data_IF_104949804007
#
_entry.id   IF_104949804007
#
_cell.length_a   1.000
_cell.length_b   1.000
_cell.length_c   1.000
_cell.angle_alpha   90.00
_cell.angle_beta   90.00
_cell.angle_gamma   90.00
#
_symmetry.space_group_name_H-M   'P 1'
#
loop_
_entity.id
_entity.type
_entity.pdbx_description
1 polymer ?
#
# COMPACT_ATOMS: atom_id res chain seq x y z
N UNK A 1 -8.36 19.64 2.64
CA UNK A 1 -8.30 20.41 0.98
C UNK A 1 -10.29 20.98 1.38
N UNK A 2 -10.78 22.09 1.03
CA UNK A 2 -12.31 22.28 1.09
C UNK A 2 -13.04 21.35 -0.12
N UNK A 3 -13.59 20.90 -0.12
CA UNK A 3 -14.89 19.95 -0.99
C UNK A 3 -14.88 21.03 -2.36
N UNK A 4 -15.45 22.05 -2.28
CA UNK A 4 -15.35 22.93 -3.38
C UNK A 4 -14.07 23.27 -4.35
N UNK A 5 -12.93 23.14 -3.84
CA UNK A 5 -11.78 23.27 -4.62
C UNK A 5 -11.09 22.60 -4.99
N UNK A 6 -11.63 20.83 -4.15
CA UNK A 6 -11.52 19.73 -5.02
C UNK A 6 -12.08 19.34 -6.15
N UNK A 7 -13.28 19.96 -6.18
CA UNK A 7 -14.00 19.86 -7.36
C UNK A 7 -13.50 20.78 -8.56
N UNK A 8 -13.69 22.07 -8.32
CA UNK A 8 -12.98 23.05 -9.02
C UNK A 8 -11.63 22.47 -9.45
N UNK A 9 -10.33 21.95 -9.21
CA UNK A 9 -9.49 21.57 -9.63
C UNK A 9 -9.39 20.12 -10.24
N UNK A 10 -10.26 19.28 -9.94
CA UNK A 10 -10.46 18.37 -10.59
C UNK A 10 -11.16 18.43 -11.93
N UNK A 11 -11.81 19.15 -11.97
CA UNK A 11 -12.63 19.48 -13.36
C UNK A 11 -11.64 20.67 -14.56
N UNK A 12 -10.92 21.59 -14.02
CA UNK A 12 -10.26 22.45 -14.69
C UNK A 12 -9.01 21.45 -15.23
N UNK A 13 -8.44 20.00 -14.12
CA UNK A 13 -7.98 19.42 -15.09
C UNK A 13 -8.36 18.43 -16.27
N UNK A 14 -9.72 18.09 -15.78
CA UNK A 14 -10.44 17.39 -17.24
C UNK A 14 -10.35 18.37 -17.90
N UNK A 15 -10.52 19.34 -18.35
CA UNK A 15 -10.64 20.41 -19.07
C UNK A 15 -9.60 20.88 -19.88
N UNK A 16 -8.30 20.47 -18.93
CA UNK A 16 -7.00 20.91 -19.53
C UNK A 16 -6.40 19.42 -20.24
N UNK A 17 -6.64 18.22 -19.99
CA UNK A 17 -6.67 16.68 -20.65
C UNK A 17 -7.80 17.05 -21.92
N UNK A 18 -9.05 17.61 -21.85
CA UNK A 18 -9.85 17.70 -23.46
C UNK A 18 -9.49 18.52 -24.32
N UNK A 19 -8.44 19.69 -23.75
CA UNK A 19 -7.85 20.53 -24.88
C UNK A 19 -6.52 20.05 -25.57
N UNK A 20 -6.02 19.29 -24.50
CA UNK A 20 -4.49 18.53 -24.87
C UNK A 20 -4.54 17.28 -25.98
N UNK A 21 -6.16 17.09 -26.59
CA UNK A 21 -6.49 16.11 -27.48
C UNK A 21 -5.33 15.46 -28.30
N UNK A 22 -4.57 16.57 -29.33
CA UNK A 22 -3.51 16.16 -30.06
C UNK A 22 -1.92 15.06 -29.79
N UNK A 23 -1.85 15.37 -28.59
CA UNK A 23 -1.21 13.92 -28.02
C UNK A 23 -1.55 13.64 -26.86
N UNK A 24 -2.57 12.32 -27.24
CA UNK A 24 -3.17 11.52 -25.56
C UNK A 24 -1.89 11.14 -24.83
N UNK A 25 -1.10 10.63 -25.11
CA UNK A 25 -0.19 10.00 -23.98
C UNK A 25 0.45 11.12 -23.17
N UNK A 26 0.83 11.78 -23.80
CA UNK A 26 1.31 13.21 -22.91
C UNK A 26 0.75 13.77 -22.40
N UNK A 27 -0.61 13.63 -22.50
CA UNK A 27 -2.19 14.21 -22.15
C UNK A 27 -2.35 13.65 -20.97
N UNK A 28 -2.03 12.46 -21.23
CA UNK A 28 -2.99 11.39 -19.63
C UNK A 28 -1.47 11.35 -18.45
N UNK A 29 -0.42 11.26 -18.80
CA UNK A 29 1.16 11.58 -18.34
C UNK A 29 0.64 12.88 -17.16
N UNK A 30 -0.06 14.23 -18.21
CA UNK A 30 0.04 15.26 -17.09
C UNK A 30 -1.21 15.22 -16.58
N UNK A 31 -2.69 14.50 -17.00
CA UNK A 31 -3.61 14.53 -16.07
C UNK A 31 -3.11 13.37 -14.93
N UNK A 32 -2.51 12.33 -15.18
CA UNK A 32 -2.36 11.32 -14.19
C UNK A 32 -1.21 12.48 -12.91
N UNK A 33 -0.49 12.92 -13.23
CA UNK A 33 0.49 14.14 -12.51
C UNK A 33 -0.37 14.97 -11.87
N UNK A 34 -1.12 15.37 -11.88
CA UNK A 34 -2.07 16.65 -11.65
C UNK A 34 -2.82 15.94 -10.85
N UNK A 35 -3.75 15.07 -11.18
CA UNK A 35 -4.46 13.96 -10.26
C UNK A 35 -3.90 13.67 -8.97
N UNK A 36 -2.83 13.07 -9.13
CA UNK A 36 -2.09 12.38 -7.49
C UNK A 36 -1.58 13.87 -7.51
N UNK A 37 -1.04 15.10 -7.89
CA UNK A 37 -1.06 15.87 -7.04
C UNK A 37 -2.18 16.50 -6.17
N UNK A 38 -3.13 16.82 -6.97
CA UNK A 38 -4.66 17.62 -6.22
C UNK A 38 -4.75 16.69 -5.07
N UNK A 39 -4.89 15.11 -5.00
CA UNK A 39 -5.07 13.83 -4.43
C UNK A 39 -3.66 14.14 -2.99
N UNK A 40 -2.27 14.65 -3.05
CA UNK A 40 -1.38 14.57 -2.07
C UNK A 40 -2.21 15.77 -1.56
N UNK A 41 -2.34 16.81 -2.15
CA UNK A 41 -2.53 18.03 -1.32
C UNK A 41 -3.94 18.01 -0.39
N UNK A 42 -4.72 16.96 -0.55
CA UNK A 42 -6.15 16.50 0.08
C UNK A 42 -5.58 15.43 1.33
N UNK A 43 -4.71 14.74 1.06
CA UNK A 43 -4.48 14.02 2.29
C UNK A 43 -3.32 14.91 3.22
N UNK A 44 -2.38 15.59 2.65
CA UNK A 44 -1.26 16.32 3.75
C UNK A 44 -2.25 16.98 4.29
N UNK A 45 -3.54 18.10 4.05
CA UNK A 45 -4.03 19.01 4.80
C UNK A 45 -5.27 18.66 6.10
N UNK A 46 -4.76 17.07 6.62
CA UNK A 46 -5.33 16.21 7.66
C UNK A 46 -7.01 16.64 7.77
N UNK A 47 -7.60 16.36 7.05
CA UNK A 47 -8.90 16.50 7.57
C UNK A 47 -9.55 16.21 8.93
N UNK A 48 -10.45 16.93 9.82
CA UNK A 48 -10.52 17.37 11.09
C UNK A 48 -11.78 16.29 11.42
N UNK A 49 -12.22 15.84 9.71
CA UNK A 49 -13.74 15.22 9.85
C UNK A 49 -13.30 13.56 9.22
N UNK A 50 -13.61 13.24 9.65
CA UNK A 50 -13.43 11.60 9.05
C UNK A 50 -14.96 11.77 7.97
N UNK A 51 -16.23 12.43 7.95
CA UNK A 51 -16.94 11.98 6.99
C UNK A 51 -16.74 13.00 5.90
N UNK A 52 -16.09 14.26 5.79
CA UNK A 52 -15.49 15.38 4.83
C UNK A 52 -14.62 14.41 4.30
N UNK A 53 -13.33 13.34 4.79
CA UNK A 53 -12.58 12.49 4.21
C UNK A 53 -12.83 11.61 3.30
N UNK A 54 -14.26 10.76 3.46
CA UNK A 54 -14.92 9.58 2.61
C UNK A 54 -15.33 10.39 2.26
N UNK A 55 -16.33 11.95 2.05
CA UNK A 55 -16.44 12.59 0.99
C UNK A 55 -15.83 13.24 -0.21
N UNK A 56 -14.77 13.69 0.85
CA UNK A 56 -13.66 13.76 -0.61
C UNK A 56 -13.19 12.73 -1.31
N UNK A 57 -12.75 11.53 -0.54
CA UNK A 57 -12.59 10.57 -1.11
C UNK A 57 -13.80 9.75 -2.46
N UNK A 58 -15.11 10.36 -2.10
CA UNK A 58 -15.79 9.31 -3.43
C UNK A 58 -16.06 11.28 -4.38
N UNK A 59 -15.78 12.43 -4.67
CA UNK A 59 -15.20 13.27 -5.61
C UNK A 59 -14.29 12.40 -6.55
N UNK A 60 -12.93 11.98 -5.61
CA UNK A 60 -12.51 11.66 -6.31
C UNK A 60 -12.43 10.44 -7.18
N UNK A 61 -12.90 8.88 -6.60
CA UNK A 61 -13.61 8.02 -6.96
C UNK A 61 -14.46 8.14 -8.47
N UNK A 62 -15.43 9.08 -7.87
CA UNK A 62 -16.53 9.60 -8.86
C UNK A 62 -15.46 10.34 -10.05
N UNK A 63 -14.87 11.61 -10.11
CA UNK A 63 -14.21 11.80 -10.96
C UNK A 63 -13.57 11.15 -11.97
N UNK A 64 -12.36 10.54 -11.26
CA UNK A 64 -11.23 9.31 -11.93
C UNK A 64 -12.10 8.49 -13.28
N UNK A 65 -13.09 7.93 -12.25
CA UNK A 65 -13.67 6.71 -12.91
C UNK A 65 -14.61 7.23 -13.73
N UNK A 66 -15.31 8.65 -14.23
CA UNK A 66 -15.55 9.33 -15.12
C UNK A 66 -14.43 9.55 -16.46
N UNK A 67 -12.90 10.15 -16.32
CA UNK A 67 -12.43 10.46 -17.02
C UNK A 67 -11.07 8.82 -17.44
N UNK A 68 -11.56 7.57 -16.77
CA UNK A 68 -10.94 6.38 -17.07
C UNK A 68 -10.88 5.82 -18.45
N UNK A 69 -11.94 5.79 -19.08
CA UNK A 69 -12.23 5.40 -20.28
C UNK A 69 -11.39 6.52 -21.59
N UNK A 70 -10.81 7.96 -21.10
CA UNK A 70 -11.06 8.12 -22.20
C UNK A 70 -9.40 8.40 -22.04
N UNK A 71 -8.75 8.05 -20.67
CA UNK A 71 -7.37 8.02 -20.79
C UNK A 71 -6.60 6.67 -21.96
N UNK A 72 -5.56 7.23 -22.09
CA UNK A 72 -5.03 6.23 -23.22
C UNK A 72 -3.87 5.54 -22.51
N UNK A 73 -2.92 5.87 -21.65
CA UNK A 73 -1.77 5.21 -20.90
C UNK A 73 -2.22 4.53 -19.87
N UNK A 74 -2.06 3.21 -19.75
CA UNK A 74 -2.43 1.75 -19.11
C UNK A 74 -1.90 1.98 -17.77
N UNK A 75 -0.47 1.99 -17.25
CA UNK A 75 -0.14 2.31 -16.68
C UNK A 75 0.08 3.25 -15.53
N UNK A 76 -0.61 4.39 -15.68
CA UNK A 76 -0.65 5.83 -15.27
C UNK A 76 -1.68 5.48 -14.97
N UNK A 77 -3.31 5.29 -15.53
CA UNK A 77 -4.59 4.97 -15.20
C UNK A 77 -4.29 3.70 -13.98
N UNK A 78 -3.52 3.09 -13.88
CA UNK A 78 -3.98 1.70 -13.33
C UNK A 78 -2.80 2.32 -11.65
N UNK A 79 -1.72 3.15 -11.56
CA UNK A 79 -1.83 3.41 -10.44
C UNK A 79 -2.28 3.93 -9.97
N UNK A 80 -2.94 5.13 -9.96
CA UNK A 80 -4.43 6.12 -9.76
C UNK A 80 -5.39 5.19 -8.98
N UNK A 81 -6.00 3.79 -10.07
CA UNK A 81 -6.80 3.28 -9.08
C UNK A 81 -6.39 2.49 -8.51
N UNK A 82 -4.82 1.68 -8.46
CA UNK A 82 -4.46 0.91 -7.11
C UNK A 82 -4.75 2.26 -5.75
N UNK A 83 -3.87 3.94 -6.08
CA UNK A 83 -4.14 4.63 -4.97
C UNK A 83 -4.96 4.65 -4.65
N UNK A 84 -6.37 4.70 -5.06
CA UNK A 84 -7.69 5.22 -5.09
C UNK A 84 -8.21 3.76 -4.04
N UNK A 85 -8.06 2.39 -4.25
CA UNK A 85 -8.40 1.05 -3.95
C UNK A 85 -8.06 1.29 -2.70
N UNK A 86 -6.62 1.22 -2.85
CA UNK A 86 -5.87 1.80 -0.98
C UNK A 86 -6.73 2.47 -0.27
N UNK A 87 -6.99 3.86 -0.47
CA UNK A 87 -7.70 4.92 0.53
C UNK A 87 -8.63 4.05 0.60
N UNK A 88 -9.58 3.58 -0.48
CA UNK A 88 -10.74 2.91 -0.19
C UNK A 88 -10.95 2.25 0.95
N UNK A 89 -9.46 1.27 1.31
CA UNK A 89 -9.36 0.07 2.25
C UNK A 89 -9.30 0.72 3.18
N UNK A 90 -8.41 1.66 3.53
CA UNK A 90 -7.90 2.63 4.94
C UNK A 90 -9.17 3.45 5.04
N UNK A 91 -9.95 3.88 4.35
CA UNK A 91 -11.17 4.16 5.18
C UNK A 91 -12.07 3.03 5.76
N UNK A 92 -12.29 2.39 4.78
CA UNK A 92 -13.24 1.21 5.45
C UNK A 92 -12.52 0.69 6.74
N UNK A 93 -11.60 0.52 7.02
CA UNK A 93 -10.81 -0.43 8.12
C UNK A 93 -10.74 0.51 9.16
N UNK A 94 -10.68 1.79 8.75
CA UNK A 94 -10.51 2.81 10.14
C UNK A 94 -11.66 2.57 11.26
N UNK A 95 -11.36 2.76 12.04
CA UNK A 95 -12.10 2.47 13.55
C UNK A 95 -13.39 3.16 13.56
N UNK A 96 -13.53 4.76 12.97
CA UNK A 96 -14.32 5.36 12.91
C UNK A 96 -15.17 5.02 11.65
N UNK A 97 -15.02 3.87 10.53
CA UNK A 97 -16.49 3.52 9.90
C UNK A 97 -17.21 2.61 10.51
N UNK A 98 -16.94 1.69 11.66
CA UNK A 98 -17.54 1.19 12.10
C UNK A 98 -18.81 1.97 13.48
N UNK A 99 -18.17 3.38 13.71
CA UNK A 99 -18.76 4.27 14.15
C UNK A 99 -19.82 4.64 14.03
N UNK A 100 -19.82 4.69 12.37
CA UNK A 100 -20.75 5.60 11.46
C UNK A 100 -21.93 4.10 11.85
N UNK A 101 -23.27 4.79 11.91
CA UNK A 101 -24.30 4.29 12.05
C UNK A 101 -25.06 3.84 10.13
N UNK A 102 -25.73 1.93 10.14
CA UNK A 102 -26.04 2.09 8.94
C UNK A 102 -27.21 2.96 8.21
N UNK A 103 -27.89 4.21 8.98
CA UNK A 103 -28.61 5.29 8.26
C UNK A 103 -27.58 6.65 7.91
N UNK A 104 -26.26 6.29 8.42
CA UNK A 104 -25.81 7.63 8.23
C UNK A 104 -25.11 7.99 6.54
N UNK A 105 -25.62 9.82 6.26
CA UNK A 105 -25.59 9.70 4.88
C UNK A 105 -24.24 9.44 4.39
N UNK A 106 -23.39 9.73 4.77
CA UNK A 106 -22.02 9.68 4.47
C UNK A 106 -21.32 8.34 4.11
N UNK A 107 -21.77 7.03 4.90
CA UNK A 107 -21.86 5.46 4.62
C UNK A 107 -22.55 5.33 3.59
N UNK A 108 -24.02 5.64 3.20
CA UNK A 108 -24.68 5.50 2.24
C UNK A 108 -24.15 5.89 1.12
N UNK A 109 -23.50 7.44 0.64
CA UNK A 109 -23.12 7.64 -0.42
C UNK A 109 -21.86 7.11 -0.64
N UNK A 110 -20.81 6.56 0.08
CA UNK A 110 -19.57 6.02 0.00
C UNK A 110 -20.09 4.57 -0.86
N UNK A 111 -21.18 4.57 0.14
CA UNK A 111 -21.37 2.51 -0.75
C UNK A 111 -21.85 2.73 -1.77
N UNK A 112 -23.24 3.83 -2.40
CA UNK A 112 -23.40 3.69 -3.85
C UNK A 112 -22.46 4.19 -4.55
N UNK A 113 -21.21 5.00 -4.31
CA UNK A 113 -19.98 5.91 -4.69
C UNK A 113 -19.39 4.74 -5.52
N UNK A 114 -18.86 3.60 -4.31
CA UNK A 114 -18.15 2.75 -4.43
C UNK A 114 -18.62 1.65 -5.49
N UNK A 115 -20.55 1.33 -5.62
CA UNK A 115 -20.72 0.44 -6.42
C UNK A 115 -21.10 0.83 -8.09
N UNK A 116 -21.42 1.94 -7.86
CA UNK A 116 -21.28 3.24 -9.66
C UNK A 116 -19.64 3.19 -10.11
N UNK A 117 -18.87 3.60 -9.14
CA UNK A 117 -17.38 3.45 -9.89
C UNK A 117 -17.01 2.02 -10.36
N UNK A 118 -17.45 1.14 -9.49
CA UNK A 118 -16.80 -0.46 -9.82
C UNK A 118 -17.84 -0.79 -11.12
N UNK A 119 -19.16 -0.82 -11.10
CA UNK A 119 -19.97 -0.66 -12.37
C UNK A 119 -19.30 -0.16 -13.49
N UNK A 120 -18.97 0.96 -13.25
CA UNK A 120 -18.07 1.81 -14.51
C UNK A 120 -16.82 1.34 -14.67
N UNK A 121 -16.12 0.96 -14.06
CA UNK A 121 -14.54 0.33 -14.15
C UNK A 121 -14.68 -1.19 -14.68
N UNK A 122 -15.34 -1.74 -14.42
CA UNK A 122 -15.93 -3.27 -14.76
C UNK A 122 -16.35 -3.84 -16.26
N UNK A 123 -16.31 -2.31 -16.96
CA UNK A 123 -16.50 -2.24 -18.31
C UNK A 123 -15.34 -2.44 -19.38
N UNK A 124 -13.83 -2.09 -18.50
CA UNK A 124 -12.76 -1.83 -18.56
C UNK A 124 -11.67 -2.50 -18.02
N UNK A 125 -12.37 -4.19 -17.34
CA UNK A 125 -11.94 -4.89 -16.37
C UNK A 125 -10.98 -4.84 -15.42
N UNK A 126 -11.81 -3.87 -14.84
CA UNK A 126 -11.20 -3.60 -13.19
C UNK A 126 -11.99 -3.35 -12.55
N UNK A 127 -12.42 -4.47 -12.02
CA UNK A 127 -13.21 -5.11 -10.95
C UNK A 127 -12.73 -5.02 -9.50
N UNK A 128 -11.88 -4.36 -9.37
CA UNK A 128 -11.32 -4.84 -7.65
C UNK A 128 -11.84 -4.00 -6.57
N UNK A 129 -12.75 -3.05 -6.76
CA UNK A 129 -13.61 -2.06 -6.07
C UNK A 129 -14.72 -3.41 -5.49
N UNK A 130 -15.17 -4.15 -6.16
CA UNK A 130 -16.03 -5.34 -5.45
C UNK A 130 -15.64 -5.44 -4.19
N UNK A 131 -14.79 -5.47 -3.89
CA UNK A 131 -13.57 -6.00 -2.56
C UNK A 131 -14.43 -4.99 -1.38
N UNK A 132 -13.83 -3.60 -1.71
CA UNK A 132 -14.19 -2.29 -0.62
C UNK A 132 -15.85 -2.94 -0.12
N UNK A 133 -17.05 -3.31 -0.99
CA UNK A 133 -18.15 -3.65 -0.20
C UNK A 133 -17.99 -4.68 0.55
N UNK A 134 -17.54 -5.76 0.03
CA UNK A 134 -16.95 -6.90 0.89
C UNK A 134 -16.58 -6.31 2.62
N UNK A 135 -15.29 -5.20 2.33
CA UNK A 135 -14.83 -4.92 3.61
C UNK A 135 -16.00 -4.02 4.42
N UNK A 136 -16.71 -3.64 3.86
CA UNK A 136 -17.34 -2.51 4.70
C UNK A 136 -18.49 -3.19 5.70
N UNK A 137 -18.89 -4.87 5.30
CA UNK A 137 -19.46 -5.88 6.01
C UNK A 137 -18.26 -6.48 6.84
N UNK A 138 -17.19 -6.60 6.60
CA UNK A 138 -16.63 -7.79 7.30
C UNK A 138 -14.70 -7.09 7.29
N UNK A 139 -14.64 -6.26 8.46
CA UNK A 139 -13.74 -5.41 9.00
C UNK A 139 -12.54 -6.65 9.56
N UNK A 140 -12.77 -6.23 10.60
CA UNK A 140 -11.60 -6.88 11.44
C UNK A 140 -11.72 -8.46 11.81
N UNK A 141 -13.07 -8.71 11.74
CA UNK A 141 -13.80 -9.63 12.62
C UNK A 141 -13.49 -11.12 11.97
N UNK A 142 -12.67 -11.53 11.29
CA UNK A 142 -12.36 -12.50 10.52
C UNK A 142 -11.30 -13.52 12.14
N UNK A 143 -12.31 -14.89 12.81
CA UNK A 143 -11.45 -15.22 13.42
C UNK A 143 -10.30 -15.85 13.30
N UNK A 144 -9.39 -16.25 11.95
CA UNK A 144 -8.21 -16.80 11.70
C UNK A 144 -7.22 -15.40 11.45
N UNK A 145 -7.76 -14.25 11.17
CA UNK A 145 -6.78 -13.12 11.09
C UNK A 145 -7.18 -12.60 12.84
N UNK A 146 -7.87 -12.75 13.38
CA UNK A 146 -7.72 -12.30 15.37
C UNK A 146 -6.93 -13.17 15.74
N UNK A 147 -6.54 -14.99 15.35
CA UNK A 147 -6.00 -15.21 15.87
C UNK A 147 -4.25 -15.21 14.94
N UNK A 148 -4.25 -14.89 14.14
CA UNK A 148 -2.99 -14.20 13.20
C UNK A 148 -2.55 -13.31 14.06
N UNK A 149 -3.20 -12.14 14.10
CA UNK A 149 -2.65 -11.14 14.86
C UNK A 149 -2.55 -11.43 16.41
N UNK A 150 -3.77 -12.25 17.52
CA UNK A 150 -3.03 -12.64 18.12
C UNK A 150 -1.88 -13.05 18.87
N UNK A 151 -1.08 -13.93 17.75
CA UNK A 151 -0.04 -14.41 17.35
C UNK A 151 -0.45 -15.98 18.55
N UNK A 152 -1.64 -16.23 17.83
CA UNK A 152 -2.05 -18.12 18.76
C UNK A 152 -0.60 -19.02 18.18
N UNK A 153 -0.43 -19.74 19.23
CA UNK A 153 0.52 -20.81 18.85
C UNK A 153 -0.04 -22.15 18.61
N UNK A 154 -1.02 -22.29 18.22
CA UNK A 154 -1.91 -23.67 17.71
C UNK A 154 -2.33 -23.32 16.20
N UNK A 155 -1.83 -22.02 15.48
CA UNK A 155 -2.67 -21.84 14.39
C UNK A 155 -1.75 -22.99 13.06
N UNK A 156 -2.39 -23.22 12.57
CA UNK A 156 -2.16 -24.04 11.49
C UNK A 156 -1.76 -23.32 10.09
N UNK A 157 -0.88 -23.81 9.29
CA UNK A 157 -0.29 -22.56 7.97
C UNK A 157 -1.62 -23.43 6.84
N UNK A 158 -2.30 -23.81 6.80
CA UNK A 158 -3.15 -24.56 6.12
C UNK A 158 -4.37 -23.46 6.29
N UNK A 159 -4.64 -23.29 7.82
CA UNK A 159 -5.66 -22.52 8.08
C UNK A 159 -5.58 -20.98 7.39
N UNK A 160 -3.62 -20.10 7.63
CA UNK A 160 -3.62 -19.04 7.22
C UNK A 160 -3.93 -19.26 5.44
N UNK A 161 -3.22 -20.37 4.91
CA UNK A 161 -3.21 -20.11 3.83
C UNK A 161 -4.28 -20.02 3.12
N UNK A 162 -5.73 -20.99 3.55
CA UNK A 162 -7.09 -20.77 3.15
C UNK A 162 -7.53 -19.46 3.11
N UNK A 163 -7.49 -18.98 4.52
CA UNK A 163 -7.76 -17.39 4.97
C UNK A 163 -7.35 -16.76 3.45
N UNK A 164 -5.93 -16.81 3.38
CA UNK A 164 -5.41 -16.00 2.59
C UNK A 164 -5.48 -15.66 1.13
N UNK A 165 -6.11 -17.14 0.66
CA UNK A 165 -6.53 -17.25 -1.08
C UNK A 165 -7.81 -16.92 -0.97
N UNK A 166 -8.51 -16.29 -0.01
CA UNK A 166 -9.58 -15.47 -0.13
C UNK A 166 -9.01 -13.76 -0.31
N UNK A 167 -8.12 -13.24 0.27
CA UNK A 167 -7.72 -12.02 0.91
C UNK A 167 -6.66 -11.08 -0.52
N UNK A 168 -7.38 -9.84 -0.73
CA UNK A 168 -6.93 -9.44 -1.64
C UNK A 168 -5.03 -8.91 -0.96
N UNK A 169 -3.79 -8.88 -1.47
CA UNK A 169 -3.04 -8.76 -1.25
C UNK A 169 -2.63 -7.29 -0.49
N UNK A 170 -2.83 -6.25 -1.34
CA UNK A 170 -3.27 -4.86 -0.77
C UNK A 170 -3.98 -4.52 0.64
N UNK A 171 -4.98 -5.20 0.94
CA UNK A 171 -5.93 -5.69 1.93
C UNK A 171 -4.59 -5.72 3.40
N UNK A 172 -4.26 -7.06 2.79
CA UNK A 172 -3.06 -7.53 4.37
C UNK A 172 -2.09 -6.16 4.40
N UNK A 173 -1.47 -5.91 3.39
CA UNK A 173 -0.78 -4.77 3.48
C UNK A 173 -1.41 -3.67 4.35
N UNK A 174 -2.47 -3.39 3.71
CA UNK A 174 -2.96 -1.76 4.32
C UNK A 174 -3.15 -2.53 5.89
N UNK A 175 -3.78 -3.72 6.12
CA UNK A 175 -4.11 -3.69 7.44
C UNK A 175 -2.58 -3.85 8.55
N UNK A 176 -1.29 -4.80 8.07
CA UNK A 176 -0.15 -4.08 8.47
C UNK A 176 0.25 -2.54 8.84
N UNK A 177 0.06 -1.77 7.95
CA UNK A 177 0.52 -0.40 8.16
C UNK A 177 -0.82 0.37 8.69
N UNK A 178 -2.06 0.06 9.20
CA UNK A 178 -2.84 0.30 10.16
C UNK A 178 -2.88 0.12 11.86
N UNK A 179 -1.98 -1.21 11.77
CA UNK A 179 -1.58 -1.34 12.94
C UNK A 179 -0.17 -0.72 13.44
N UNK A 180 0.16 -0.31 12.34
CA UNK A 180 1.60 0.47 12.95
C UNK A 180 0.93 1.81 13.13
N UNK A 181 0.17 1.92 12.45
CA UNK A 181 -0.24 3.69 12.77
C UNK A 181 -0.89 4.04 13.76
N UNK A 182 -1.53 3.05 14.48
CA UNK A 182 -2.10 2.76 15.69
C UNK A 182 -1.58 2.25 16.62
N UNK A 183 -0.10 2.01 16.48
CA UNK A 183 0.77 1.74 17.80
C UNK A 183 0.73 -0.06 18.29
N UNK A 184 -0.13 -0.71 17.40
CA UNK A 184 -0.55 -2.30 17.46
C UNK A 184 1.02 -2.98 16.87
N UNK A 185 2.38 -2.77 17.38
CA UNK A 185 3.54 -3.35 16.55
C UNK A 185 3.24 -4.70 16.67
N UNK A 186 2.69 -5.29 17.74
CA UNK A 186 2.84 -6.84 18.12
C UNK A 186 1.97 -7.40 17.23
N UNK A 187 0.71 -6.76 16.69
CA UNK A 187 -0.17 -7.29 15.93
C UNK A 187 0.21 -7.28 14.50
N UNK A 188 0.48 -5.92 14.18
CA UNK A 188 1.37 -5.66 12.73
C UNK A 188 2.54 -6.86 12.07
N UNK A 189 3.59 -7.20 13.89
CA UNK A 189 4.21 -8.00 13.30
C UNK A 189 4.26 -9.54 13.02
N UNK A 190 2.86 -9.81 14.18
CA UNK A 190 2.44 -11.58 13.87
C UNK A 190 1.87 -11.34 12.22
N UNK A 191 0.91 -10.52 11.53
CA UNK A 191 0.24 -10.37 10.59
C UNK A 191 1.04 -10.30 9.36
N UNK A 192 2.41 -9.42 9.81
CA UNK A 192 3.40 -9.58 8.32
C UNK A 192 4.31 -10.57 8.06
N UNK A 193 4.36 -11.22 9.27
CA UNK A 193 4.98 -12.76 9.29
C UNK A 193 4.46 -13.51 8.57
N UNK A 194 2.90 -13.58 8.60
CA UNK A 194 2.12 -14.59 8.12
C UNK A 194 2.22 -14.21 6.43
N UNK A 195 2.06 -12.56 6.06
CA UNK A 195 1.78 -12.29 4.58
C UNK A 195 2.81 -12.67 4.03
N UNK A 196 3.97 -13.35 4.06
CA UNK A 196 4.69 -13.78 2.97
C UNK A 196 4.42 -15.10 2.76
N UNK A 197 3.43 -15.88 2.84
CA UNK A 197 2.54 -16.97 2.54
C UNK A 197 2.12 -16.48 1.29
N UNK A 198 1.55 -15.51 1.53
CA UNK A 198 0.42 -15.07 -0.04
C UNK A 198 2.16 -14.74 -0.95
N UNK A 199 1.43 -15.27 -2.17
CA UNK A 199 2.28 -15.44 -3.56
C UNK A 199 2.62 -14.21 -3.79
N UNK A 200 1.71 -12.95 -3.65
CA UNK A 200 2.14 -12.03 -4.22
C UNK A 200 2.93 -11.09 -3.47
N UNK A 201 3.30 -11.47 -2.51
CA UNK A 201 3.76 -10.38 -1.22
C UNK A 201 4.97 -11.56 -0.82
N UNK A 202 5.67 -12.46 -1.06
CA UNK A 202 6.32 -13.09 -0.83
C UNK A 202 7.43 -12.49 -0.73
N UNK A 203 7.95 -11.83 -1.66
CA UNK A 203 8.79 -10.96 -2.74
C UNK A 203 8.60 -9.17 -2.46
N UNK A 204 7.60 -9.08 -1.84
CA UNK A 204 7.48 -7.60 -1.62
C UNK A 204 8.33 -6.73 -0.70
N UNK A 205 9.32 -5.83 -1.48
CA UNK A 205 10.44 -5.46 -0.66
C UNK A 205 9.42 -4.60 0.46
N UNK A 206 8.93 -3.24 0.26
CA UNK A 206 7.87 -2.42 1.46
C UNK A 206 7.42 -3.47 2.60
N UNK A 207 6.75 -4.47 2.06
CA UNK A 207 6.31 -5.24 3.65
C UNK A 207 7.66 -5.98 4.14
N UNK A 208 8.81 -6.33 3.42
CA UNK A 208 10.07 -6.70 4.25
C UNK A 208 10.91 -5.46 4.92
N UNK A 209 10.63 -4.65 4.25
CA UNK A 209 11.37 -3.48 4.85
C UNK A 209 10.37 -2.75 5.91
N UNK A 210 9.08 -2.88 5.97
CA UNK A 210 8.66 -2.89 7.26
C UNK A 210 8.82 -3.84 8.36
N UNK A 211 9.08 -4.85 7.88
CA UNK A 211 9.01 -6.25 8.67
C UNK A 211 10.34 -5.67 9.35
N UNK A 212 11.78 -5.70 8.71
CA UNK A 212 12.62 -5.24 9.23
C UNK A 212 13.14 -4.54 10.30
N UNK A 213 12.65 -3.35 9.71
CA UNK A 213 12.32 -2.19 10.95
C UNK A 213 11.75 -2.30 12.48
N UNK A 214 10.55 -2.88 12.37
CA UNK A 214 9.76 -3.69 13.44
C UNK A 214 10.70 -4.50 14.30
N UNK A 215 11.58 -5.56 13.24
CA UNK A 215 12.37 -6.03 14.16
C UNK A 215 13.89 -5.26 14.69
N UNK A 216 14.44 -4.44 14.24
CA UNK A 216 15.39 -3.51 14.51
C UNK A 216 14.82 -2.75 15.36
N UNK A 217 13.69 -1.99 15.72
CA UNK A 217 12.98 -1.22 16.77
C UNK A 217 12.96 -2.02 17.96
N UNK A 218 12.48 -3.22 18.04
CA UNK A 218 11.92 -4.15 19.12
C UNK A 218 13.74 -4.58 19.58
N UNK A 219 14.57 -4.54 19.04
CA UNK A 219 15.80 -5.06 19.01
C UNK A 219 16.31 -6.40 19.17
N UNK A 220 14.92 -7.12 18.56
CA UNK A 220 15.37 -8.61 18.59
C UNK A 220 16.81 -8.83 17.37
N UNK A 221 17.65 -8.90 17.55
CA UNK A 221 18.95 -8.90 16.98
C UNK A 221 19.11 -10.85 16.09
N UNK A 222 18.20 -11.43 17.09
CA UNK A 222 18.54 -12.60 16.18
C UNK A 222 17.46 -13.05 15.22
N UNK A 223 16.12 -12.68 15.73
CA UNK A 223 14.86 -12.82 14.80
C UNK A 223 15.92 -11.74 13.20
N UNK A 224 15.92 -10.18 13.46
CA UNK A 224 16.32 -9.78 12.26
C UNK A 224 17.96 -10.26 11.60
N UNK A 225 18.29 -10.93 11.77
CA UNK A 225 19.51 -11.44 11.68
C UNK A 225 19.21 -12.93 10.34
N UNK A 226 17.98 -13.86 10.96
CA UNK A 226 17.49 -14.61 10.88
C UNK A 226 16.83 -13.84 9.40
N UNK A 227 15.70 -12.97 9.60
CA UNK A 227 15.17 -12.99 8.62
C UNK A 227 15.77 -12.20 7.89
N UNK A 228 17.09 -11.21 7.65
CA UNK A 228 18.09 -10.44 6.64
C UNK A 228 18.81 -11.35 6.09
N UNK A 229 18.78 -12.72 6.13
CA UNK A 229 19.61 -14.01 5.81
C UNK A 229 18.31 -14.48 4.93
N UNK A 230 17.32 -14.55 4.30
CA UNK A 230 16.45 -15.02 3.43
C UNK A 230 16.57 -14.27 2.24
N UNK A 231 16.32 -12.89 2.55
CA UNK A 231 15.88 -11.85 1.34
C UNK A 231 17.45 -11.53 0.60
N UNK A 232 16.97 -11.14 -0.78
CA UNK A 232 18.24 -11.30 -1.56
C UNK A 232 19.07 -10.19 -1.85
N UNK A 233 20.23 -10.19 -2.61
CA UNK A 233 20.76 -9.12 -2.47
C UNK A 233 20.50 -7.89 -3.45
N UNK A 234 19.36 -8.19 -4.29
CA UNK A 234 18.73 -7.15 -4.97
C UNK A 234 17.64 -6.25 -3.73
N UNK A 235 17.04 -7.20 -3.21
CA UNK A 235 15.89 -6.54 -2.68
C UNK A 235 16.97 -6.18 -1.27
N UNK A 236 18.11 -6.38 -0.58
CA UNK A 236 18.96 -5.40 0.12
C UNK A 236 19.13 -4.41 -0.18
N UNK A 237 19.54 -4.06 -1.04
CA UNK A 237 19.90 -2.65 -2.29
C UNK A 237 18.89 -1.98 -2.47
N UNK A 238 17.50 -2.30 -2.60
CA UNK A 238 16.48 -1.64 -2.83
C UNK A 238 16.00 -0.89 -1.39
N UNK A 239 15.96 -1.88 -0.28
CA UNK A 239 15.42 -1.31 0.81
C UNK A 239 16.62 -0.40 0.96
N UNK A 240 17.56 -0.60 1.65
CA UNK A 240 18.81 0.39 1.78
C UNK A 240 18.55 1.62 0.65
N UNK A 241 18.31 1.54 -0.37
CA UNK A 241 18.20 2.99 -1.26
C UNK A 241 16.55 3.82 -1.06
N UNK A 242 15.52 2.89 -0.61
CA UNK A 242 14.32 3.44 -0.21
C UNK A 242 14.66 4.19 1.23
N UNK A 243 15.77 3.90 2.02
CA UNK A 243 15.88 4.57 3.37
C UNK A 243 17.35 5.78 3.90
N UNK A 244 17.83 5.52 2.70
CA UNK A 244 19.25 5.96 3.04
C UNK A 244 19.38 7.22 3.18
N UNK A 245 17.86 8.18 2.43
CA UNK A 245 17.69 9.57 2.79
C UNK A 245 17.44 10.18 4.21
N UNK A 246 16.81 8.85 4.76
CA UNK A 246 16.13 9.09 6.21
C UNK A 246 17.62 8.80 7.32
N UNK A 247 18.14 10.04 8.12
CA UNK A 247 18.65 10.13 9.39
C UNK A 247 18.20 8.71 10.26
N UNK A 248 17.19 8.83 10.75
CA UNK A 248 16.82 8.25 11.67
C UNK A 248 17.06 6.51 11.28
N UNK A 249 17.09 6.15 9.65
CA UNK A 249 17.35 4.72 9.68
C UNK A 249 18.74 4.31 9.50
N UNK A 250 19.89 5.38 9.47
CA UNK A 250 21.28 5.08 9.06
C UNK A 250 21.76 4.01 9.57
N UNK A 251 21.51 3.95 10.78
CA UNK A 251 22.18 2.83 11.77
C UNK A 251 20.97 1.29 11.07
N UNK A 252 20.00 1.28 10.50
CA UNK A 252 19.39 0.12 9.78
C UNK A 252 20.28 -0.24 8.95
N UNK A 253 20.07 0.69 7.88
CA UNK A 253 21.07 0.71 6.57
C UNK A 253 22.27 0.08 7.02
N UNK A 254 23.15 0.69 7.79
CA UNK A 254 24.45 0.87 8.02
C UNK A 254 24.37 -1.41 8.11
N UNK A 255 23.36 -1.56 9.58
CA UNK A 255 23.57 -3.21 9.83
C UNK A 255 22.81 -3.97 9.28
N UNK A 256 22.05 -3.83 8.23
CA UNK A 256 21.74 -4.73 7.03
C UNK A 256 22.97 -5.06 6.08
N UNK A 257 23.66 -3.82 5.59
CA UNK A 257 24.72 -3.77 4.32
C UNK A 257 25.75 -4.51 5.42
N UNK A 258 26.00 -4.48 6.38
CA UNK A 258 27.23 -4.93 7.29
C UNK A 258 26.78 -6.73 7.26
N UNK A 259 25.13 -6.97 7.64
CA UNK A 259 24.76 -8.18 7.46
C UNK A 259 25.19 -9.48 6.21
N UNK A 260 24.88 -8.18 5.16
CA UNK A 260 24.76 -8.96 4.10
C UNK A 260 26.49 -9.19 3.51
N UNK A 261 27.24 -7.84 3.93
CA UNK A 261 28.71 -8.18 3.48
C UNK A 261 29.06 -9.58 3.89
N UNK A 262 29.06 -9.68 5.58
CA UNK A 262 29.55 -10.87 5.78
C UNK A 262 28.41 -12.53 5.61
N UNK A 263 27.21 -12.29 5.11
CA UNK A 263 26.86 -13.54 4.45
C UNK A 263 27.07 -14.04 3.28
N UNK A 264 27.55 -12.76 2.31
CA UNK A 264 28.29 -12.82 1.07
C UNK A 264 29.52 -13.49 1.15
N UNK A 265 30.18 -12.60 2.02
CA UNK A 265 31.84 -12.99 2.19
C UNK A 265 31.90 -14.19 2.64
N UNK A 266 30.36 -15.26 3.37
CA UNK A 266 30.70 -16.42 4.06
C UNK A 266 30.25 -17.80 2.87
N UNK A 267 29.06 -16.87 2.22
CA UNK A 267 28.46 -18.00 1.10
C UNK A 267 29.57 -18.35 0.01
N UNK A 268 30.32 -17.69 0.31
CA UNK A 268 31.30 -17.39 -1.24
C UNK A 268 31.00 -16.71 -2.36
N UNK A 269 31.42 -15.56 -3.09
CA UNK A 269 31.15 -15.36 -4.03
C UNK A 269 31.11 -16.74 -5.40
N UNK A 270 29.92 -17.46 -5.62
CA UNK A 270 29.35 -18.85 -6.56
C UNK A 270 30.39 -17.69 -7.42
N UNK A 271 31.56 -18.35 -8.56
CA UNK A 271 31.88 -17.95 -9.32
C UNK A 271 31.42 -17.82 -11.05
N UNK A 272 29.95 -18.14 -10.68
CA UNK A 272 29.19 -18.31 -11.74
C UNK A 272 28.04 -17.29 -12.39
N UNK A 273 28.42 -15.68 -12.34
CA UNK A 273 27.98 -14.51 -12.89
C UNK A 273 28.59 -13.69 -12.90
N UNK A 274 29.69 -13.48 -14.04
CA UNK A 274 30.29 -12.36 -14.07
C UNK A 274 30.30 -11.20 -13.96
N UNK A 275 29.34 -10.55 -12.46
CA UNK A 275 29.19 -9.14 -12.31
C UNK A 275 29.99 -8.94 -11.19
N UNK A 276 31.63 -8.92 -11.24
CA UNK A 276 32.23 -7.83 -9.93
C UNK A 276 31.28 -6.91 -9.34
N UNK A 277 30.71 -7.10 -8.79
CA UNK A 277 30.42 -6.22 -7.73
C UNK A 277 31.87 -5.71 -6.62
N UNK A 278 31.79 -4.86 -7.53
CA UNK A 278 33.40 -3.52 -7.42
C UNK A 278 32.64 -2.67 -5.68
N UNK A 279 33.40 -3.01 -4.68
CA UNK A 279 33.15 -2.43 -3.55
C UNK A 279 34.32 -1.53 -3.40
N UNK A 280 32.81 0.00 -3.93
CA UNK A 280 33.67 1.46 -3.13
C UNK A 280 32.94 1.94 -2.44
N UNK A 281 33.14 2.05 -1.43
CA UNK A 281 33.18 2.63 0.32
C UNK A 281 34.02 3.32 0.29
N UNK A 282 33.80 4.37 -0.50
CA UNK A 282 35.11 5.32 -0.34
C UNK A 282 34.15 6.27 1.01
N UNK A 283 35.06 6.77 1.77
CA UNK A 283 34.66 7.85 2.58
C UNK A 283 34.53 9.44 2.31
N UNK A 284 33.52 10.07 2.57
CA UNK A 284 33.70 11.41 2.67
C UNK A 284 34.58 11.98 4.00
#
# INVERSE_FOLDING_TARGET
>A
MDLPVIVHELRTLNEQYKKRVTDKEQATAVYCKGFCTILQKFLDKHNDSYEEYVFSLCIFLCHYAASYGELAVYDSKEKICQQLFRLCIKAVLDVKWRELSNENTCRQKFRETVDAVHTQLERFNYGKFQLIKKLMETHWDHPTLSRIMAGADDLEESEVMEYFAEEDPMVLKVRVEMLLDENCEEFAMNLCRWCFLHPELADNVQLRETQLLMLYRSANVEKLQEDCSKISCEMAVQIIKNLQDCESHQGFCVMIAQTFLVQNWLRGVSADSGTKVCYVLTPV
#
